data_IF_864420599146
#
_entry.id   IF_864420599146
#
_cell.length_a   1.000
_cell.length_b   1.000
_cell.length_c   1.000
_cell.angle_alpha   90.00
_cell.angle_beta   90.00
_cell.angle_gamma   90.00
#
_symmetry.space_group_name_H-M   'P 1'
#
loop_
_entity.id
_entity.type
_entity.pdbx_description
1 polymer ?
#
# COMPACT_ATOMS: atom_id res chain seq x y z
N UNK A 1 12.08 -18.66 -1.83
CA UNK A 1 10.39 -19.50 -1.93
C UNK A 1 9.39 -18.57 -1.31
N UNK A 2 8.36 -19.59 -1.41
CA UNK A 2 7.15 -18.72 -1.27
C UNK A 2 7.48 -18.83 0.22
N UNK A 3 8.02 -19.60 1.25
CA UNK A 3 7.80 -19.68 2.51
C UNK A 3 8.42 -17.94 3.00
N UNK A 4 9.59 -17.56 2.51
CA UNK A 4 10.27 -16.31 2.63
C UNK A 4 9.01 -15.22 2.42
N UNK A 5 8.20 -15.08 1.51
CA UNK A 5 7.68 -14.27 0.82
C UNK A 5 6.32 -14.03 1.90
N UNK A 6 5.73 -15.38 2.19
CA UNK A 6 4.82 -15.56 3.44
C UNK A 6 5.23 -14.90 4.68
N UNK A 7 7.09 -14.59 5.02
CA UNK A 7 7.20 -13.92 6.66
C UNK A 7 7.26 -12.24 5.95
N UNK A 8 7.49 -12.29 4.79
CA UNK A 8 7.45 -10.70 4.66
C UNK A 8 6.47 -10.27 4.50
N UNK A 9 5.49 -10.82 4.11
CA UNK A 9 4.15 -10.43 3.96
C UNK A 9 3.20 -9.71 5.35
N UNK A 10 4.02 -11.27 6.35
CA UNK A 10 3.16 -11.55 7.67
C UNK A 10 3.81 -10.28 8.46
N UNK A 11 5.11 -9.47 8.70
CA UNK A 11 5.58 -8.91 8.86
C UNK A 11 5.30 -7.59 8.45
N UNK A 12 4.53 -7.04 7.00
CA UNK A 12 4.36 -5.82 6.69
C UNK A 12 2.96 -5.75 7.31
N UNK A 13 1.92 -6.71 7.22
CA UNK A 13 0.48 -6.81 8.20
C UNK A 13 1.03 -6.53 9.22
N UNK A 14 1.92 -6.77 10.11
CA UNK A 14 1.23 -6.87 11.42
C UNK A 14 1.66 -5.31 12.08
N UNK A 15 1.75 -4.28 11.18
CA UNK A 15 2.22 -3.40 11.27
C UNK A 15 0.27 -2.38 11.51
N UNK A 16 -0.14 -2.91 11.02
CA UNK A 16 -1.47 -2.39 10.60
C UNK A 16 -2.45 -3.00 11.86
N UNK A 17 -2.00 -4.45 11.52
CA UNK A 17 -3.08 -5.50 12.33
C UNK A 17 -4.26 -5.65 11.56
N UNK A 18 -5.45 -6.43 12.05
CA UNK A 18 -6.38 -7.11 11.17
C UNK A 18 -7.14 -5.55 10.87
N UNK A 19 -8.04 -5.78 9.46
CA UNK A 19 -8.58 -5.20 8.55
C UNK A 19 -9.97 -4.30 9.32
N UNK A 20 -11.03 -5.13 10.44
CA UNK A 20 -11.22 -4.14 11.09
C UNK A 20 -11.39 -3.44 12.07
N UNK A 21 -9.88 -2.87 12.28
CA UNK A 21 -9.08 -2.34 12.87
C UNK A 21 -8.67 -0.95 12.18
N UNK A 22 -8.23 -0.87 10.64
CA UNK A 22 -7.56 -0.22 10.07
C UNK A 22 -8.05 1.26 9.97
N UNK A 23 -9.67 1.79 9.45
CA UNK A 23 -10.08 2.67 9.81
C UNK A 23 -9.69 3.64 10.60
N UNK A 24 -10.02 3.06 12.12
CA UNK A 24 -10.21 3.38 13.65
C UNK A 24 -8.50 3.56 13.90
N UNK A 25 -7.49 2.97 13.16
CA UNK A 25 -6.10 3.43 13.58
C UNK A 25 -5.52 3.78 12.86
N UNK A 26 -5.97 4.15 11.51
CA UNK A 26 -5.41 5.47 10.48
C UNK A 26 -6.39 6.62 10.59
N UNK A 27 -7.38 6.64 11.52
CA UNK A 27 -8.10 8.11 12.11
C UNK A 27 -7.50 8.79 12.95
N UNK A 28 -7.04 7.57 14.20
CA UNK A 28 -6.54 7.91 15.37
C UNK A 28 -4.98 8.65 14.98
N UNK A 29 -4.04 7.82 14.11
CA UNK A 29 -2.77 8.31 13.94
C UNK A 29 -2.92 9.65 13.18
N UNK A 30 -4.18 9.69 12.24
CA UNK A 30 -3.94 11.24 11.56
C UNK A 30 -4.27 11.92 12.15
N UNK A 31 -4.92 12.04 13.24
CA UNK A 31 -5.34 13.35 14.24
C UNK A 31 -4.55 13.27 14.85
N UNK A 32 -3.49 12.10 15.77
CA UNK A 32 -2.33 12.44 16.07
C UNK A 32 -1.91 13.52 15.43
N UNK A 33 -1.24 12.90 14.33
CA UNK A 33 -0.04 14.35 13.48
C UNK A 33 -0.80 15.26 13.43
N UNK A 34 -2.17 15.58 12.78
CA UNK A 34 -3.40 16.88 13.04
C UNK A 34 -2.77 17.96 13.99
N UNK A 35 -2.97 16.95 15.23
CA UNK A 35 -2.66 17.69 16.43
C UNK A 35 -0.94 18.09 16.90
N UNK A 36 0.01 17.54 16.39
CA UNK A 36 1.29 17.89 16.55
C UNK A 36 2.04 19.35 15.32
N UNK A 37 0.94 19.04 13.69
CA UNK A 37 0.79 20.44 13.39
C UNK A 37 1.34 19.75 11.47
N UNK A 38 1.36 20.22 10.86
CA UNK A 38 1.77 20.37 9.36
C UNK A 38 2.48 19.26 9.15
N UNK A 39 3.44 19.63 9.60
CA UNK A 39 4.87 18.47 9.06
C UNK A 39 4.89 17.28 9.63
N UNK A 40 4.24 16.90 10.65
CA UNK A 40 3.82 15.71 11.16
C UNK A 40 2.71 15.21 10.79
N UNK A 41 1.96 15.60 10.23
CA UNK A 41 0.68 15.29 8.74
C UNK A 41 1.50 14.49 7.78
N UNK A 42 2.33 15.85 6.94
CA UNK A 42 2.75 15.42 5.74
C UNK A 42 3.82 14.18 5.92
N UNK A 43 4.55 13.85 6.81
CA UNK A 43 5.25 12.70 7.63
C UNK A 43 4.38 10.91 7.47
N UNK A 44 3.18 11.60 8.33
CA UNK A 44 2.21 10.44 8.36
C UNK A 44 1.68 9.88 6.80
N UNK A 45 1.25 10.99 6.16
CA UNK A 45 1.13 10.55 5.02
C UNK A 45 2.27 9.88 4.10
N UNK A 46 3.72 10.81 4.03
CA UNK A 46 4.53 9.77 3.52
C UNK A 46 4.73 8.60 3.85
N UNK A 47 4.33 8.29 4.86
CA UNK A 47 4.44 6.71 5.50
C UNK A 47 3.58 6.20 5.04
N UNK A 48 2.14 6.46 5.15
CA UNK A 48 1.61 5.57 4.50
C UNK A 48 1.87 5.33 2.95
N UNK A 49 2.34 6.04 2.32
CA UNK A 49 2.72 6.10 0.82
C UNK A 49 3.92 5.27 0.81
N UNK A 50 4.89 5.09 1.78
CA UNK A 50 5.96 4.20 1.55
C UNK A 50 5.35 2.46 2.30
N UNK A 51 4.35 2.32 3.04
CA UNK A 51 3.76 1.21 3.24
C UNK A 51 3.12 0.75 1.93
N UNK A 52 2.36 1.41 0.84
CA UNK A 52 1.82 1.03 -0.07
C UNK A 52 2.87 0.39 -0.95
N UNK A 53 3.74 1.56 -1.02
CA UNK A 53 5.45 0.78 -1.99
C UNK A 53 5.86 -0.14 -1.89
N UNK A 54 5.95 -0.65 -0.49
CA UNK A 54 6.46 -1.84 0.29
C UNK A 54 5.31 -3.00 -0.31
N UNK A 55 4.15 -2.70 -0.07
CA UNK A 55 3.51 -3.91 -0.37
C UNK A 55 3.07 -3.92 -2.03
N UNK A 56 3.11 -2.89 -2.89
CA UNK A 56 3.12 -3.03 -4.08
C UNK A 56 4.54 -4.21 -4.81
N UNK A 57 5.82 -4.07 -3.80
CA UNK A 57 6.93 -4.58 -4.17
C UNK A 57 6.71 -6.04 -4.11
N UNK A 58 5.93 -6.66 -2.85
CA UNK A 58 5.22 -7.49 -1.78
C UNK A 58 4.43 -8.40 -2.88
N UNK A 59 3.54 -7.58 -4.13
CA UNK A 59 3.13 -8.32 -4.80
C UNK A 59 4.12 -8.40 -6.26
N UNK A 60 5.11 -8.03 -6.82
CA UNK A 60 5.67 -8.14 -7.89
C UNK A 60 6.90 -9.17 -7.44
N UNK A 61 7.44 -9.80 -6.09
CA UNK A 61 7.73 -11.04 -5.59
C UNK A 61 6.77 -12.04 -5.45
N UNK A 62 5.81 -11.98 -5.33
CA UNK A 62 4.83 -13.34 -5.47
C UNK A 62 4.65 -13.26 -7.06
N UNK A 63 4.33 -12.21 -7.92
CA UNK A 63 4.38 -12.81 -9.50
C UNK A 63 5.59 -13.28 -9.73
N UNK A 64 6.87 -12.73 -9.55
CA UNK A 64 7.72 -13.40 -9.68
C UNK A 64 8.02 -15.15 -9.26
N UNK A 65 7.34 -14.88 -7.98
CA UNK A 65 7.50 -16.56 -7.75
C UNK A 65 6.61 -17.16 -8.62
N UNK A 66 5.62 -16.80 -8.43
CA UNK A 66 4.81 -17.18 -9.96
C UNK A 66 4.47 -17.69 -11.09
N UNK A 67 5.60 -16.67 -11.76
CA UNK A 67 6.69 -17.07 -12.95
C UNK A 67 7.24 -18.11 -13.12
N UNK A 68 8.29 -18.11 -11.82
CA UNK A 68 9.15 -19.56 -11.78
C UNK A 68 8.47 -20.41 -11.71
N UNK A 69 7.08 -20.98 -11.76
CA UNK A 69 6.62 -21.96 -11.52
C UNK A 69 6.61 -22.61 -10.51
N UNK A 70 6.03 -23.60 -9.48
CA UNK A 70 6.24 -24.88 -8.37
C UNK A 70 6.88 -25.95 -9.16
N UNK A 71 7.92 -26.42 -8.36
CA UNK A 71 8.15 -27.99 -8.70
C UNK A 71 7.58 -28.79 -7.89
N UNK A 72 7.05 -30.23 -8.07
CA UNK A 72 6.76 -31.35 -6.96
C UNK A 72 5.48 -31.57 -7.75
N UNK A 73 5.08 -32.46 -7.09
CA UNK A 73 4.02 -33.16 -7.28
C UNK A 73 2.44 -32.45 -7.47
N UNK A 74 1.09 -32.55 -8.46
CA UNK A 74 0.28 -32.23 -8.58
C UNK A 74 -0.02 -31.32 -7.14
N UNK A 75 -0.69 -31.98 -6.52
CA UNK A 75 -1.34 -31.70 -5.03
C UNK A 75 -0.71 -30.33 -4.34
N UNK A 76 0.76 -30.45 -4.60
CA UNK A 76 1.95 -29.31 -3.99
C UNK A 76 1.52 -28.16 -4.75
N UNK A 77 1.76 -28.42 -5.66
CA UNK A 77 1.39 -27.30 -6.87
C UNK A 77 0.34 -26.80 -7.17
N UNK A 78 -0.95 -27.47 -6.26
CA UNK A 78 -2.29 -26.87 -6.55
C UNK A 78 -2.17 -26.09 -5.17
N UNK A 79 -1.83 -26.38 -4.05
CA UNK A 79 -1.65 -25.91 -2.76
C UNK A 79 -0.57 -24.42 -2.73
N UNK A 80 -0.04 -24.57 -3.40
CA UNK A 80 0.90 -23.49 -3.30
C UNK A 80 0.66 -22.37 -4.77
N UNK A 81 -0.14 -22.25 -5.26
CA UNK A 81 -0.82 -21.26 -6.15
C UNK A 81 -2.21 -21.09 -5.48
N UNK A 82 -2.98 -21.67 -4.42
CA UNK A 82 -3.64 -21.58 -3.28
C UNK A 82 -3.44 -20.41 -2.49
N UNK A 83 -2.14 -20.95 -1.96
CA UNK A 83 -1.40 -19.92 -1.04
C UNK A 83 -1.15 -18.52 -1.66
N UNK A 84 -0.56 -18.60 -2.83
CA UNK A 84 -0.06 -17.25 -3.53
C UNK A 84 -1.62 -16.45 -3.32
N UNK A 85 -2.91 -16.93 -4.01
CA UNK A 85 -3.60 -16.44 -4.22
C UNK A 85 -4.60 -15.68 -2.72
N UNK A 86 -4.38 -16.52 -2.15
CA UNK A 86 -5.06 -16.02 -0.32
C UNK A 86 -3.77 -15.05 0.08
N UNK A 87 -2.55 -14.86 -0.43
CA UNK A 87 -1.71 -13.81 0.17
C UNK A 87 -1.66 -12.52 -0.74
N UNK A 88 -1.93 -12.74 -2.11
CA UNK A 88 -2.13 -11.81 -3.46
C UNK A 88 -3.74 -11.08 -2.58
N UNK A 89 -4.68 -12.02 -2.34
CA UNK A 89 -5.84 -11.54 -2.06
C UNK A 89 -6.09 -10.08 -0.79
N UNK A 90 -4.83 -10.63 0.20
CA UNK A 90 -4.85 -10.00 1.27
C UNK A 90 -3.94 -9.01 0.89
N UNK A 91 -3.08 -9.12 0.76
CA UNK A 91 -2.09 -8.08 -0.23
C UNK A 91 -3.14 -6.58 -0.57
N UNK A 92 -3.81 -6.78 -1.83
CA UNK A 92 -5.11 -5.84 -2.12
C UNK A 92 -5.50 -5.24 -1.45
N UNK A 93 -5.96 -6.18 -0.45
CA UNK A 93 -7.24 -5.59 0.42
C UNK A 93 -6.67 -4.22 1.65
N UNK A 94 -5.19 -4.48 1.83
CA UNK A 94 -4.61 -3.26 2.12
C UNK A 94 -3.96 -2.35 1.67
N UNK A 95 -3.51 -2.95 0.52
CA UNK A 95 -2.81 -1.80 -0.26
C UNK A 95 -4.53 -0.62 -0.85
N UNK A 96 -5.51 -1.45 -1.04
CA UNK A 96 -6.58 -0.47 -1.90
C UNK A 96 -7.31 0.40 -0.48
N UNK A 97 -6.90 -0.11 0.58
CA UNK A 97 -7.47 0.78 2.08
C UNK A 97 -6.30 1.91 1.78
N UNK A 98 -5.24 1.89 1.82
CA UNK A 98 -3.99 2.40 2.13
C UNK A 98 -4.35 3.84 0.53
N UNK A 99 -4.34 3.19 -0.42
CA UNK A 99 -4.71 4.22 -1.59
C UNK A 99 -5.82 4.98 -1.83
N UNK A 100 -6.84 4.43 -1.13
CA UNK A 100 -8.24 5.19 -0.76
C UNK A 100 -7.87 6.11 -0.16
N UNK A 101 -7.44 6.08 1.10
CA UNK A 101 -6.78 6.94 2.13
C UNK A 101 -6.11 7.70 1.55
N UNK A 102 -5.31 7.76 0.43
CA UNK A 102 -4.37 8.56 0.62
C UNK A 102 -5.03 9.66 -0.88
N UNK A 103 -5.89 8.65 -1.55
CA UNK A 103 -6.30 9.79 -2.85
C UNK A 103 -7.44 10.56 -1.97
N UNK A 104 -8.75 10.45 -1.04
CA UNK A 104 -9.41 10.71 0.32
C UNK A 104 -8.42 12.21 0.54
N UNK A 105 -7.46 12.07 0.65
CA UNK A 105 -6.91 13.21 1.63
C UNK A 105 -5.60 14.33 0.53
N UNK A 106 -5.63 13.87 -0.81
CA UNK A 106 -4.62 14.49 -1.31
C UNK A 106 -5.34 15.98 -1.90
N UNK A 107 -4.47 17.18 -1.77
CA UNK A 107 -4.58 18.26 -2.12
C UNK A 107 -5.74 18.02 -3.60
N UNK A 108 -6.73 18.89 -3.30
CA UNK A 108 -7.61 19.04 -4.67
C UNK A 108 -6.64 19.98 -5.41
N UNK A 109 -6.11 19.33 -6.16
CA UNK A 109 -5.28 20.45 -7.53
C UNK A 109 -6.61 20.89 -7.58
N UNK A 110 -6.35 22.88 -7.10
CA UNK A 110 -7.67 23.60 -7.98
C UNK A 110 -7.49 23.36 -9.51
N UNK A 111 -8.26 22.89 -10.33
CA UNK A 111 -8.20 23.30 -11.99
C UNK A 111 -7.26 23.83 -12.16
N UNK A 112 -7.23 25.37 -12.25
CA UNK A 112 -6.53 26.28 -12.29
C UNK A 112 -5.49 26.13 -12.24
N UNK A 113 -4.41 25.14 -11.66
CA UNK A 113 -3.49 24.80 -11.70
C UNK A 113 -2.62 23.69 -13.12
N UNK A 114 -3.72 23.80 -14.01
CA UNK A 114 -3.25 22.68 -14.91
C UNK A 114 -2.48 23.48 -15.84
N UNK A 115 -2.03 24.54 -15.82
CA UNK A 115 -0.78 25.48 -16.48
C UNK A 115 0.26 26.21 -16.35
N UNK A 116 1.37 25.69 -16.17
CA UNK A 116 2.80 26.98 -15.56
C UNK A 116 2.72 27.33 -17.47
N UNK A 117 1.84 27.03 -18.73
CA UNK A 117 2.31 28.22 -19.51
C UNK A 117 1.53 29.15 -19.80
N UNK A 118 2.11 30.06 -19.61
CA UNK A 118 1.81 31.45 -20.20
C UNK A 118 1.26 33.07 -19.20
N UNK A 119 2.63 32.40 -17.91
CA UNK A 119 2.61 34.35 -17.57
C UNK A 119 3.90 34.68 -18.39
N UNK A 120 3.31 35.62 -19.51
CA UNK A 120 3.93 37.25 -19.82
C UNK A 120 3.23 38.15 -19.50
N UNK A 121 3.37 38.43 -17.96
CA UNK A 121 3.61 39.96 -17.65
C UNK A 121 4.97 40.88 -18.02
N UNK A 122 4.76 41.30 -19.28
CA UNK A 122 6.20 42.53 -19.37
C UNK A 122 5.18 43.83 -18.85
N UNK A 123 5.88 44.45 -18.15
CA UNK A 123 5.03 45.50 -17.76
C UNK A 123 4.93 46.60 -18.79
#
# INVERSE_FOLDING_TARGET
SLEKVRQLIADWKSEWGAESTWPKKFHKQLKCAQREGWLTTDSFFSQCKVHVEEGRQLIWLLRSITCKGFRGVGYRVMDSYKQVFDLLTSLLTELHFFEVKLDDYAPISPLSQISKARYYFTV
#
